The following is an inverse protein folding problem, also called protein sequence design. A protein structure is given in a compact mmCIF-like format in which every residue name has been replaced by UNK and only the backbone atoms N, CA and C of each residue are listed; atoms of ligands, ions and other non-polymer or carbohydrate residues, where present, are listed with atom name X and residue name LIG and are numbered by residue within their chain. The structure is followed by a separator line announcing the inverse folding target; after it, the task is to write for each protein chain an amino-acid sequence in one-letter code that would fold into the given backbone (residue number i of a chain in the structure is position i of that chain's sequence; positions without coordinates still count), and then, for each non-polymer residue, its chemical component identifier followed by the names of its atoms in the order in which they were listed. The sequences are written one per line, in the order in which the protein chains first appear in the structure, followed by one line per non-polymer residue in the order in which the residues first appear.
data_IF_723466645128
#
_entry.id   IF_723466645128
#
_cell.length_a   1.000
_cell.length_b   1.000
_cell.length_c   1.000
_cell.angle_alpha   90.00
_cell.angle_beta   90.00
_cell.angle_gamma   90.00
#
_symmetry.space_group_name_H-M   'P 1'
#
loop_
_entity.id
_entity.type
_entity.pdbx_description
1 polymer ?
#
# COMPACT_ATOMS: atom_id res chain seq x y z
N UNK A 1 -54.60 13.05 -41.95
CA UNK A 1 -54.92 12.19 -40.30
C UNK A 1 -53.72 10.63 -40.51
N UNK A 2 -52.43 11.02 -40.29
CA UNK A 2 -51.28 10.03 -40.10
C UNK A 2 -49.89 9.85 -39.81
N UNK A 3 -49.45 10.93 -39.26
CA UNK A 3 -48.39 11.74 -38.80
C UNK A 3 -48.32 12.01 -37.29
N UNK A 4 -49.39 12.40 -36.73
CA UNK A 4 -49.09 12.56 -35.13
C UNK A 4 -49.01 11.31 -34.48
N UNK A 5 -49.28 9.91 -35.10
CA UNK A 5 -49.37 8.51 -34.13
C UNK A 5 -48.12 7.92 -34.18
N UNK A 6 -46.89 8.35 -34.74
CA UNK A 6 -45.87 7.65 -35.07
C UNK A 6 -44.39 8.22 -34.31
N UNK A 7 -45.08 9.74 -33.74
CA UNK A 7 -44.29 9.72 -32.63
C UNK A 7 -44.25 9.65 -31.14
N UNK A 8 -45.36 9.20 -31.07
CA UNK A 8 -45.45 8.80 -29.40
C UNK A 8 -45.15 7.15 -29.18
N UNK A 9 -44.68 6.46 -30.06
CA UNK A 9 -44.32 5.36 -29.95
C UNK A 9 -42.23 5.13 -29.39
N UNK A 10 -41.48 5.69 -30.18
CA UNK A 10 -40.09 6.10 -29.90
C UNK A 10 -39.55 6.70 -28.74
N UNK A 11 -40.30 7.05 -27.49
CA UNK A 11 -39.99 7.83 -26.26
C UNK A 11 -40.25 6.52 -25.09
N UNK A 12 -40.32 5.42 -25.38
CA UNK A 12 -40.35 3.97 -24.29
C UNK A 12 -39.26 3.31 -24.62
N UNK A 13 -38.46 3.15 -24.99
CA UNK A 13 -37.17 2.99 -25.27
C UNK A 13 -35.48 3.76 -24.47
N UNK A 14 -35.93 4.05 -23.49
CA UNK A 14 -34.91 4.84 -22.56
C UNK A 14 -34.76 3.42 -21.51
N UNK A 15 -33.57 2.70 -21.30
CA UNK A 15 -33.31 2.28 -20.05
C UNK A 15 -32.49 3.22 -19.46
N UNK A 16 -33.38 3.47 -18.47
CA UNK A 16 -32.94 3.95 -17.36
C UNK A 16 -32.70 2.87 -15.88
N UNK A 17 -31.69 2.64 -16.61
CA UNK A 17 -30.61 2.39 -15.54
C UNK A 17 -30.01 2.98 -14.28
N UNK A 18 -30.83 3.16 -13.72
CA UNK A 18 -30.69 3.82 -12.56
C UNK A 18 -30.25 2.43 -11.98
N UNK A 19 -29.18 2.21 -12.15
CA UNK A 19 -28.59 0.54 -11.20
C UNK A 19 -28.47 1.73 -9.67
N UNK A 20 -29.40 0.93 -9.23
CA UNK A 20 -29.92 1.15 -7.77
C UNK A 20 -28.82 0.71 -6.92
N UNK A 21 -28.23 1.44 -6.23
CA UNK A 21 -26.62 0.60 -6.01
C UNK A 21 -27.21 0.01 -4.52
N UNK A 22 -26.79 -1.24 -4.99
CA UNK A 22 -26.75 -2.13 -3.70
C UNK A 22 -26.20 -1.63 -2.44
N UNK A 23 -25.74 -1.07 -1.58
CA UNK A 23 -25.43 -0.79 -0.20
C UNK A 23 -24.45 -1.73 0.08
N UNK A 24 -25.46 -2.79 0.36
CA UNK A 24 -24.78 -4.47 1.27
C UNK A 24 -23.53 -4.92 0.14
N UNK A 25 -23.89 -4.92 -1.01
CA UNK A 25 -22.58 -5.08 -1.94
C UNK A 25 -21.48 -4.40 -2.02
N UNK A 26 -21.89 -3.00 -2.02
CA UNK A 26 -20.44 -2.22 -1.71
C UNK A 26 -19.65 -2.40 -0.64
N UNK A 27 -20.42 -2.24 0.44
CA UNK A 27 -20.02 -2.45 1.87
C UNK A 27 -18.80 -3.76 2.04
N UNK A 28 -18.95 -5.04 1.42
CA UNK A 28 -18.78 -6.41 1.49
C UNK A 28 -17.33 -6.24 0.26
N UNK A 29 -17.18 -5.60 -1.00
CA UNK A 29 -16.47 -4.94 -1.34
C UNK A 29 -15.65 -4.45 -0.90
N UNK A 30 -15.80 -3.68 0.09
CA UNK A 30 -15.17 -2.76 1.02
C UNK A 30 -13.83 -2.87 1.39
N UNK A 31 -15.24 -3.76 2.48
CA UNK A 31 -14.85 -5.38 3.67
C UNK A 31 -13.81 -6.16 3.21
N UNK A 32 -14.08 -6.39 2.09
CA UNK A 32 -12.98 -7.52 1.65
C UNK A 32 -11.54 -6.95 0.87
N UNK A 33 -11.85 -5.56 0.08
CA UNK A 33 -10.65 -4.56 -0.13
C UNK A 33 -9.57 -4.09 1.03
N UNK A 34 -9.90 -4.05 1.83
CA UNK A 34 -9.42 -3.82 3.15
C UNK A 34 -9.03 -5.02 4.11
N UNK A 35 -9.98 -5.82 4.00
CA UNK A 35 -9.20 -7.48 4.64
C UNK A 35 -7.77 -7.94 3.67
N UNK A 36 -7.81 -7.50 1.93
CA UNK A 36 -7.01 -7.70 1.32
C UNK A 36 -5.38 -7.78 2.16
N UNK A 37 -4.88 -8.91 1.98
CA UNK A 37 -3.27 -8.81 3.04
C UNK A 37 -2.58 -8.59 1.54
N UNK A 38 -1.71 -6.67 1.70
CA UNK A 38 -0.49 -6.61 1.13
C UNK A 38 0.44 -6.84 0.93
N UNK A 39 1.23 -7.92 -0.15
CA UNK A 39 2.28 -8.55 0.05
C UNK A 39 3.22 -7.56 -0.02
N UNK A 40 3.78 -6.82 0.69
CA UNK A 40 4.76 -6.48 1.00
C UNK A 40 6.61 -7.17 1.22
N UNK A 41 6.44 -7.68 -0.24
CA UNK A 41 6.84 -9.78 -0.33
C UNK A 41 8.17 -9.69 -1.42
N UNK A 42 8.50 -8.72 -2.37
CA UNK A 42 9.40 -9.31 -2.92
C UNK A 42 10.38 -8.24 -3.53
N UNK A 43 10.96 -6.98 -2.72
CA UNK A 43 12.23 -6.23 -3.18
C UNK A 43 13.61 -6.73 -3.36
N UNK A 44 13.51 -7.53 -3.22
CA UNK A 44 14.82 -8.54 -3.12
C UNK A 44 14.76 -9.31 -4.87
N UNK A 45 13.91 -10.37 -5.19
CA UNK A 45 13.54 -10.59 -6.13
C UNK A 45 13.40 -9.31 -7.47
N UNK A 46 12.93 -8.10 -7.10
CA UNK A 46 12.59 -7.31 -7.83
C UNK A 46 14.02 -6.71 -8.24
N UNK A 47 14.77 -6.75 -7.45
CA UNK A 47 16.07 -5.89 -7.18
C UNK A 47 17.14 -6.81 -8.26
N UNK A 48 16.98 -8.33 -7.60
CA UNK A 48 18.00 -9.41 -8.63
C UNK A 48 17.95 -9.24 -9.56
N UNK A 49 16.60 -9.61 -10.40
CA UNK A 49 16.31 -9.47 -11.74
C UNK A 49 15.82 -8.25 -12.43
N UNK A 50 16.51 -7.02 -11.82
CA UNK A 50 16.57 -5.89 -12.27
C UNK A 50 18.16 -5.65 -12.51
N UNK A 51 18.83 -5.99 -11.15
CA UNK A 51 20.52 -6.45 -11.85
C UNK A 51 21.01 -7.17 -12.86
N UNK A 52 20.35 -8.39 -12.88
CA UNK A 52 20.94 -9.65 -13.86
C UNK A 52 20.24 -8.90 -15.38
N UNK A 53 19.22 -8.37 -15.27
CA UNK A 53 18.83 -7.98 -16.78
C UNK A 53 19.57 -6.36 -17.39
N UNK A 54 20.05 -5.43 -15.94
CA UNK A 54 20.77 -4.49 -16.70
C UNK A 54 22.15 -5.53 -17.05
N UNK A 55 22.95 -6.18 -16.62
CA UNK A 55 24.44 -6.75 -16.40
C UNK A 55 23.72 -7.28 -18.45
N UNK A 56 22.93 -8.46 -18.67
CA UNK A 56 22.73 -8.65 -19.60
C UNK A 56 22.62 -7.84 -21.25
N UNK A 57 22.21 -6.39 -20.70
CA UNK A 57 21.85 -5.35 -21.54
C UNK A 57 23.15 -4.26 -21.60
N UNK A 58 23.97 -4.82 -20.71
CA UNK A 58 25.16 -3.90 -21.17
C UNK A 58 26.21 -5.04 -21.66
N UNK A 59 26.17 -6.40 -21.31
CA UNK A 59 27.11 -7.41 -22.03
C UNK A 59 26.35 -6.87 -23.71
N UNK A 60 25.40 -6.76 -23.63
CA UNK A 60 24.61 -6.71 -25.43
C UNK A 60 25.43 -5.71 -26.15
N UNK A 61 25.16 -5.14 -25.32
CA UNK A 61 25.94 -3.56 -26.22
C UNK A 61 26.89 -3.46 -26.06
N UNK A 62 27.83 -3.49 -25.39
CA UNK A 62 29.44 -4.23 -25.42
C UNK A 62 29.87 -4.89 -26.97
N UNK A 63 29.10 -6.55 -26.85
CA UNK A 63 28.84 -6.94 -28.05
C UNK A 63 28.54 -6.32 -29.28
N UNK A 64 27.40 -5.68 -29.27
CA UNK A 64 27.40 -4.61 -29.98
C UNK A 64 27.96 -3.68 -30.82
N UNK A 65 28.77 -3.17 -29.97
CA UNK A 65 29.84 -2.21 -30.24
C UNK A 65 30.97 -2.85 -30.74
N UNK A 66 31.40 -3.76 -30.35
CA UNK A 66 32.34 -4.53 -30.71
C UNK A 66 32.36 -5.29 -31.95
N UNK A 67 31.05 -5.74 -32.22
CA UNK A 67 30.76 -6.28 -33.75
C UNK A 67 30.86 -5.11 -35.14
N UNK A 68 30.77 -3.42 -34.21
CA UNK A 68 30.53 -2.46 -35.24
C UNK A 68 31.85 -2.28 -35.50
N UNK A 69 32.97 -2.17 -34.56
CA UNK A 69 34.41 -2.19 -34.47
C UNK A 69 35.14 -3.13 -35.58
N UNK A 70 34.56 -4.22 -35.11
CA UNK A 70 35.21 -5.44 -35.78
C UNK A 70 34.50 -5.52 -37.84
N UNK A 71 33.73 -4.67 -37.90
CA UNK A 71 33.17 -4.57 -38.95
C UNK A 71 31.80 -5.83 -39.41
N UNK A 72 31.96 -6.55 -38.20
CA UNK A 72 30.58 -7.50 -38.32
C UNK A 72 29.22 -6.85 -38.16
N UNK A 73 28.83 -5.99 -38.37
CA UNK A 73 27.88 -4.72 -38.43
C UNK A 73 27.01 -5.05 -39.58
N UNK A 74 25.49 -5.58 -39.38
CA UNK A 74 24.77 -6.07 -40.76
C UNK A 74 23.94 -4.72 -41.09
N UNK A 75 24.70 -3.37 -40.67
CA UNK A 75 23.66 -2.29 -41.06
C UNK A 75 24.79 -2.05 -42.72
N UNK A 76 23.75 -0.93 -43.18
CA UNK A 76 24.42 -0.97 -45.21
C UNK A 76 25.52 -0.22 -44.81
N UNK A 77 26.91 -0.38 -44.04
CA UNK A 77 27.87 0.60 -44.80
C UNK A 77 28.87 -0.52 -44.52
N UNK A 78 29.48 -0.29 -45.84
CA UNK A 78 30.29 -1.23 -46.72
C UNK A 78 31.65 -0.60 -46.33
N UNK A 79 32.42 -0.78 -45.10
CA UNK A 79 33.80 -0.54 -44.60
C UNK A 79 34.84 -1.41 -45.79
N UNK A 80 35.31 -0.64 -46.97
CA UNK A 80 36.24 -0.84 -47.65
C UNK A 80 37.75 -0.67 -46.63
N UNK A 81 38.55 -2.23 -46.28
CA UNK A 81 39.73 -2.36 -46.00
C UNK A 81 39.70 -3.17 -44.84
N UNK A 82 38.97 -3.84 -44.41
CA UNK A 82 39.01 -5.17 -43.20
C UNK A 82 40.07 -6.24 -43.47
N UNK A 83 41.28 -7.00 -42.55
CA UNK A 83 41.72 -7.99 -42.80
C UNK A 83 40.66 -9.06 -42.71
N UNK A 84 40.39 -10.32 -43.57
CA UNK A 84 39.47 -11.33 -43.86
C UNK A 84 39.32 -11.86 -41.92
N UNK A 85 37.77 -11.77 -41.28
CA UNK A 85 36.47 -11.80 -41.58
C UNK A 85 36.35 -13.25 -40.68
N UNK A 86 37.39 -13.79 -39.60
CA UNK A 86 37.03 -15.20 -39.47
C UNK A 86 36.03 -15.07 -37.73
N UNK A 87 36.10 -14.37 -36.89
CA UNK A 87 35.40 -13.66 -35.92
C UNK A 87 33.92 -13.88 -36.02
N UNK A 88 33.26 -12.82 -36.86
CA UNK A 88 31.97 -12.36 -37.19
C UNK A 88 30.61 -13.95 -36.89
N UNK A 89 31.35 -15.09 -37.46
CA UNK A 89 30.25 -16.05 -37.01
C UNK A 89 30.08 -16.20 -35.14
N UNK A 90 31.22 -16.29 -34.31
CA UNK A 90 31.48 -16.30 -33.29
C UNK A 90 30.47 -15.48 -32.60
N UNK A 91 31.18 -13.92 -32.57
CA UNK A 91 29.98 -12.74 -32.30
C UNK A 91 28.60 -12.87 -32.47
N UNK A 92 28.50 -13.37 -33.40
CA UNK A 92 27.19 -13.45 -33.85
C UNK A 92 26.00 -14.17 -32.97
N UNK A 93 27.10 -15.77 -33.04
CA UNK A 93 26.86 -16.79 -32.28
C UNK A 93 26.07 -16.26 -30.74
N UNK A 94 27.23 -15.12 -30.00
CA UNK A 94 27.62 -15.30 -28.42
C UNK A 94 26.62 -13.98 -28.74
N UNK A 95 26.37 -13.40 -29.48
CA UNK A 95 25.04 -12.13 -29.21
C UNK A 95 23.94 -12.60 -29.01
N UNK A 96 23.38 -13.90 -30.08
CA UNK A 96 22.78 -14.52 -29.84
C UNK A 96 22.50 -15.83 -28.42
N UNK A 97 23.50 -16.28 -27.69
CA UNK A 97 23.33 -16.88 -26.59
C UNK A 97 22.74 -16.30 -25.52
N UNK A 98 23.36 -14.48 -25.54
CA UNK A 98 23.08 -13.65 -24.77
C UNK A 98 21.72 -12.75 -24.46
N UNK A 99 21.26 -12.88 -25.87
CA UNK A 99 20.10 -12.53 -26.19
C UNK A 99 18.94 -13.98 -25.27
N UNK A 100 19.13 -14.88 -25.64
CA UNK A 100 18.31 -15.87 -25.25
C UNK A 100 18.68 -16.19 -23.52
N UNK A 101 19.80 -15.65 -23.16
CA UNK A 101 20.18 -15.63 -21.91
C UNK A 101 19.17 -14.78 -21.15
N UNK A 102 19.17 -13.36 -21.97
CA UNK A 102 18.31 -12.37 -21.46
C UNK A 102 16.64 -12.53 -21.83
N UNK A 103 16.15 -13.66 -22.58
CA UNK A 103 14.94 -14.05 -22.07
C UNK A 103 14.35 -14.80 -21.73
N UNK A 104 15.43 -15.44 -20.73
CA UNK A 104 15.33 -16.77 -19.66
C UNK A 104 14.94 -15.74 -18.60
N UNK A 105 15.90 -14.81 -17.89
CA UNK A 105 15.84 -13.92 -16.82
C UNK A 105 14.48 -12.95 -17.02
N UNK A 106 14.09 -12.95 -17.95
CA UNK A 106 12.49 -11.89 -18.82
C UNK A 106 11.37 -12.61 -17.80
N UNK A 107 11.43 -13.88 -18.68
CA UNK A 107 10.26 -15.24 -18.29
C UNK A 107 10.34 -15.55 -16.83
N UNK A 108 11.80 -15.88 -16.01
CA UNK A 108 11.52 -16.12 -14.68
C UNK A 108 10.81 -14.78 -13.75
N UNK A 109 11.56 -13.71 -14.27
CA UNK A 109 11.22 -11.96 -13.53
C UNK A 109 9.12 -12.10 -14.06
N UNK A 110 8.71 -12.41 -15.02
CA UNK A 110 7.61 -12.31 -15.61
C UNK A 110 6.79 -13.39 -14.75
N UNK A 111 7.28 -14.79 -14.34
CA UNK A 111 6.76 -15.90 -13.89
C UNK A 111 6.79 -15.68 -12.52
N UNK A 112 8.02 -15.17 -11.52
CA UNK A 112 7.82 -14.30 -10.17
C UNK A 112 6.56 -13.51 -10.16
N UNK A 113 5.99 -12.61 -11.38
CA UNK A 113 5.31 -11.74 -10.89
C UNK A 113 4.26 -12.21 -10.46
N UNK A 114 3.18 -12.70 -10.57
CA UNK A 114 2.33 -13.73 -9.67
C UNK A 114 2.74 -13.55 -8.04
N UNK A 115 3.66 -14.12 -8.08
CA UNK A 115 3.43 -14.66 -6.69
C UNK A 115 3.87 -13.42 -5.96
N UNK A 116 4.12 -12.50 -6.13
CA UNK A 116 3.91 -11.11 -5.59
C UNK A 116 2.95 -10.47 -5.40
N UNK A 117 1.66 -10.58 -6.52
CA UNK A 117 0.67 -9.87 -6.32
C UNK A 117 -0.81 -10.59 -5.58
N UNK A 118 -0.75 -10.50 -4.22
CA UNK A 118 -1.73 -10.40 -3.42
C UNK A 118 -2.91 -8.74 -4.07
N UNK A 119 -2.17 -8.42 -5.09
CA UNK A 119 -2.60 -7.84 -6.03
C UNK A 119 -3.58 -8.67 -7.23
N UNK A 120 -3.67 -9.93 -7.15
CA UNK A 120 -4.76 -10.54 -8.23
C UNK A 120 -6.16 -10.43 -7.42
N UNK A 121 -6.33 -10.53 -5.99
CA UNK A 121 -7.73 -10.29 -5.44
C UNK A 121 -7.86 -9.02 -5.45
N UNK A 122 -6.69 -8.29 -5.35
CA UNK A 122 -7.36 -6.91 -5.14
C UNK A 122 -7.62 -6.14 -6.22
N UNK A 123 -7.07 -6.64 -7.32
CA UNK A 123 -7.86 -6.15 -8.80
C UNK A 123 -9.00 -6.10 -9.32
N UNK A 124 -9.65 -7.15 -9.32
CA UNK A 124 -11.16 -7.95 -9.60
C UNK A 124 -11.96 -7.07 -8.49
N UNK A 125 -11.75 -6.98 -7.51
CA UNK A 125 -12.42 -5.95 -6.13
C UNK A 125 -12.79 -4.68 -6.61
N UNK A 126 -11.67 -4.12 -7.20
CA UNK A 126 -11.56 -2.64 -7.59
C UNK A 126 -12.33 -2.75 -9.24
N UNK A 127 -12.23 -3.75 -9.50
CA UNK A 127 -13.03 -3.52 -10.81
C UNK A 127 -14.48 -3.72 -10.53
N UNK A 128 -15.07 -4.78 -9.62
CA UNK A 128 -16.46 -4.70 -8.97
C UNK A 128 -16.44 -3.67 -8.73
N UNK A 129 -16.21 -2.63 -7.69
CA UNK A 129 -16.53 -1.70 -7.13
C UNK A 129 -16.73 -0.73 -8.41
N UNK A 130 -16.17 -0.45 -9.49
CA UNK A 130 -16.01 0.35 -10.42
C UNK A 130 -17.49 0.05 -11.71
N UNK A 131 -17.39 -1.50 -11.43
CA UNK A 131 -18.80 -1.57 -11.96
C UNK A 131 -20.24 -1.33 -11.19
N UNK A 132 -20.34 -1.43 -9.77
CA UNK A 132 -21.50 -1.20 -9.41
C UNK A 132 -21.34 0.30 -8.93
N UNK A 133 -20.39 0.98 -9.64
CA UNK A 133 -20.52 2.45 -8.98
C UNK A 133 -20.42 2.63 -8.00
N UNK A 134 -19.78 2.12 -6.48
CA UNK A 134 -20.07 2.27 -5.58
C UNK A 134 -18.80 3.64 -4.84
N UNK A 135 -19.31 4.10 -3.96
CA UNK A 135 -18.58 4.84 -3.01
C UNK A 135 -18.24 4.84 -1.78
N UNK A 136 -16.98 5.50 -1.39
CA UNK A 136 -16.95 5.29 -0.04
C UNK A 136 -17.81 5.46 1.27
N UNK A 137 -18.53 6.37 0.72
CA UNK A 137 -19.83 6.47 1.82
C UNK A 137 -20.64 5.38 2.02
N UNK A 138 -21.31 4.65 0.82
CA UNK A 138 -22.00 3.42 0.65
C UNK A 138 -21.55 2.67 2.01
N UNK A 139 -20.32 2.70 2.11
CA UNK A 139 -19.96 1.80 3.04
C UNK A 139 -20.30 2.29 4.75
N UNK A 140 -20.23 3.51 4.87
CA UNK A 140 -20.42 4.34 6.05
C UNK A 140 -21.82 4.20 6.55
N UNK A 141 -22.66 4.32 5.09
CA UNK A 141 -24.52 4.37 5.64
C UNK A 141 -24.69 2.91 6.00
N UNK A 142 -23.94 2.03 4.98
CA UNK A 142 -24.59 0.56 5.79
C UNK A 142 -24.01 0.34 7.27
N UNK A 143 -23.01 1.04 7.47
CA UNK A 143 -22.58 0.79 8.73
C UNK A 143 -23.40 1.06 9.88
N UNK A 144 -24.39 2.29 9.67
CA UNK A 144 -24.86 3.29 10.77
C UNK A 144 -26.36 2.12 10.56
N UNK A 145 -26.65 1.61 9.24
CA UNK A 145 -27.66 0.83 9.60
C UNK A 145 -27.67 -0.16 10.16
N UNK A 146 -26.85 -1.16 10.31
CA UNK A 146 -26.01 -2.19 10.80
C UNK A 146 -26.40 -1.79 12.93
N UNK A 147 -25.71 -0.87 12.94
CA UNK A 147 -25.90 -0.27 14.31
C UNK A 147 -27.21 -0.08 14.70
N UNK A 148 -27.93 0.81 14.25
CA UNK A 148 -29.35 1.09 14.21
C UNK A 148 -30.13 -0.21 13.94
N UNK A 149 -29.85 -1.22 13.63
CA UNK A 149 -30.71 -2.73 13.84
C UNK A 149 -30.00 -3.06 15.05
N UNK A 150 -28.61 -3.41 15.38
CA UNK A 150 -28.16 -4.02 16.65
C UNK A 150 -28.45 -2.80 17.83
N UNK A 151 -28.90 -1.74 17.67
CA UNK A 151 -29.86 -0.79 18.67
C UNK A 151 -30.93 -1.46 19.09
N UNK A 152 -31.65 -1.59 18.10
CA UNK A 152 -32.96 -2.26 18.52
C UNK A 152 -33.09 -3.92 18.62
N UNK A 153 -32.81 -4.05 19.80
CA UNK A 153 -32.72 -5.11 21.03
C UNK A 153 -34.53 -5.49 20.47
N UNK A 154 -34.51 -6.98 19.70
CA UNK A 154 -35.85 -7.39 19.60
C UNK A 154 -36.99 -7.89 21.35
N UNK A 155 -37.16 -7.04 21.27
CA UNK A 155 -38.44 -7.25 23.06
C UNK A 155 -38.61 -6.43 23.91
N UNK A 156 -37.54 -5.08 23.93
CA UNK A 156 -37.52 -3.53 24.62
C UNK A 156 -37.62 -2.59 23.55
N UNK A 157 -38.96 -2.35 23.41
CA UNK A 157 -39.52 -1.07 22.86
C UNK A 157 -38.53 -0.30 24.15
N UNK A 158 -38.04 0.46 23.36
CA UNK A 158 -37.26 1.65 24.42
C UNK A 158 -38.86 2.45 25.20
N UNK A 159 -38.98 3.03 26.32
CA UNK A 159 -39.59 3.61 26.97
C UNK A 159 -39.58 5.08 25.71
N UNK A 160 -41.06 5.39 25.56
CA UNK A 160 -41.23 6.71 25.03
C UNK A 160 -40.52 7.71 25.89
N UNK A 161 -40.04 8.89 25.65
CA UNK A 161 -39.53 9.15 26.93
C UNK A 161 -40.82 10.40 27.19
N UNK A 162 -41.50 10.02 27.86
CA UNK A 162 -42.24 10.58 29.11
C UNK A 162 -41.06 11.32 30.40
N UNK A 163 -41.37 12.27 30.09
CA UNK A 163 -40.17 13.12 31.24
C UNK A 163 -40.04 13.02 32.42
N UNK A 164 -39.42 11.87 32.64
CA UNK A 164 -38.89 11.76 34.05
C UNK A 164 -37.31 12.08 34.55
N UNK A 165 -37.48 13.35 34.89
CA UNK A 165 -36.22 13.93 35.25
C UNK A 165 -35.87 12.96 37.06
N UNK A 166 -34.47 11.89 36.50
CA UNK A 166 -34.07 11.37 37.85
C UNK A 166 -32.34 11.56 37.24
N UNK A 167 -32.09 12.42 37.30
CA UNK A 167 -30.61 12.81 37.36
C UNK A 167 -30.11 13.04 38.61
N UNK A 168 -29.65 12.43 39.22
CA UNK A 168 -28.50 12.68 40.27
C UNK A 168 -27.38 13.35 40.05
N UNK A 169 -27.23 14.78 40.16
CA UNK A 169 -26.12 15.17 39.92
C UNK A 169 -25.20 15.06 40.74
N UNK A 170 -24.20 14.20 40.38
CA UNK A 170 -22.61 14.02 41.49
C UNK A 170 -22.03 15.61 41.10
N UNK A 171 -22.28 16.62 41.51
CA UNK A 171 -21.56 18.01 41.60
C UNK A 171 -20.32 17.50 41.85
N UNK A 172 -19.25 17.38 41.96
CA UNK A 172 -17.85 17.70 43.09
C UNK A 172 -17.95 19.15 42.89
N UNK A 173 -17.42 19.71 43.88
CA UNK A 173 -17.11 21.73 43.78
C UNK A 173 -16.17 21.74 43.34
N UNK A 174 -16.40 22.05 42.11
CA UNK A 174 -15.72 22.61 40.92
C UNK A 174 -14.56 23.71 41.97
N UNK A 175 -13.39 23.67 41.57
CA UNK A 175 -12.40 24.47 41.90
C UNK A 175 -12.49 26.36 41.32
N UNK A 176 -12.63 27.17 42.39
CA UNK A 176 -12.83 28.74 41.33
C UNK A 176 -12.48 29.17 40.48
N UNK A 177 -13.17 29.66 39.73
CA UNK A 177 -12.72 30.62 38.52
C UNK A 177 -11.54 31.44 38.70
N UNK A 178 -10.78 30.86 37.94
CA UNK A 178 -9.71 32.00 37.47
C UNK A 178 -10.29 31.85 35.89
N UNK A 179 -10.16 33.60 35.93
CA UNK A 179 -10.97 34.53 34.99
C UNK A 179 -10.16 33.89 33.54
N UNK A 180 -11.15 33.83 32.29
CA UNK A 180 -10.37 33.00 31.29
C UNK A 180 -10.20 34.64 30.64
N UNK A 181 -9.12 35.16 30.48
CA UNK A 181 -8.40 36.19 29.49
C UNK A 181 -8.86 35.47 28.01
N UNK A 182 -8.46 36.45 27.09
CA UNK A 182 -9.02 35.86 25.64
C UNK A 182 -7.58 34.87 25.37
N UNK A 183 -8.03 34.58 23.81
CA UNK A 183 -7.23 33.77 23.04
C UNK A 183 -5.37 34.12 23.44
N UNK A 184 -4.50 33.21 23.53
CA UNK A 184 -2.97 33.61 23.65
C UNK A 184 -2.48 32.59 22.62
N UNK A 185 -1.60 32.40 21.54
CA UNK A 185 -0.65 32.50 21.39
C UNK A 185 -0.13 30.47 20.77
N UNK A 186 0.20 29.76 20.15
CA UNK A 186 1.10 28.65 20.00
C UNK A 186 1.76 28.54 21.13
N UNK A 187 1.83 28.18 22.38
CA UNK A 187 2.04 28.35 23.77
C UNK A 187 3.99 27.88 23.27
N UNK A 188 5.07 28.68 23.32
CA UNK A 188 6.40 28.07 23.54
C UNK A 188 6.74 27.01 24.14
N UNK A 189 7.60 25.72 23.67
CA UNK A 189 7.59 24.72 24.74
C UNK A 189 7.83 25.13 26.30
N UNK A 190 7.09 24.26 26.69
CA UNK A 190 7.54 24.72 28.19
C UNK A 190 9.11 24.34 28.12
N UNK A 191 9.58 25.32 29.39
CA UNK A 191 11.31 25.00 29.77
C UNK A 191 11.60 23.71 30.21
N UNK A 192 12.38 22.72 29.84
CA UNK A 192 12.69 21.47 30.30
C UNK A 192 12.36 21.24 32.29
N UNK A 193 11.90 20.75 32.74
CA UNK A 193 12.04 20.49 34.44
C UNK A 193 13.02 19.83 34.16
N UNK A 194 14.27 21.11 35.46
CA UNK A 194 15.05 20.26 36.11
C UNK A 194 14.88 19.43 36.12
N UNK A 195 15.60 18.18 35.92
CA UNK A 195 15.71 16.46 36.79
C UNK A 195 16.18 16.58 37.67
N UNK A 196 15.43 16.00 38.45
CA UNK A 196 15.99 15.98 39.80
C UNK A 196 16.09 14.40 40.43
N UNK A 197 17.68 13.71 40.03
CA UNK A 197 17.29 11.83 40.46
C UNK A 197 17.28 11.61 41.85
N UNK A 198 16.87 12.87 43.11
CA UNK A 198 16.29 12.11 44.34
C UNK A 198 14.66 11.68 44.15
N UNK A 199 14.09 12.34 42.82
CA UNK A 199 12.84 12.16 42.69
C UNK A 199 12.60 10.73 42.43
N UNK A 200 12.20 9.86 43.04
CA UNK A 200 11.61 8.77 42.98
C UNK A 200 10.71 8.34 41.38
N UNK A 201 11.00 8.19 40.12
CA UNK A 201 10.09 7.56 38.97
C UNK A 201 9.61 6.49 39.01
N UNK A 202 8.33 5.88 38.88
CA UNK A 202 8.02 5.01 38.80
C UNK A 202 8.05 4.15 37.86
N UNK A 203 9.38 3.59 37.58
CA UNK A 203 9.41 2.78 36.17
C UNK A 203 8.30 1.82 36.03
N UNK A 204 7.96 2.34 34.37
CA UNK A 204 6.48 1.21 34.21
C UNK A 204 6.83 0.39 32.98
N UNK A 205 7.11 -1.21 33.18
CA UNK A 205 7.31 -1.63 31.97
C UNK A 205 8.53 -2.77 32.55
N UNK A 206 8.96 -3.34 32.15
CA UNK A 206 10.24 -4.55 32.14
C UNK A 206 11.26 -3.96 31.87
N UNK A 207 12.29 -4.33 33.24
CA UNK A 207 13.20 -3.52 33.47
C UNK A 207 14.91 -4.15 32.55
N UNK A 208 14.55 -3.31 31.76
CA UNK A 208 15.58 -4.06 30.74
C UNK A 208 17.26 -3.62 30.96
N UNK A 209 17.47 -3.03 31.73
CA UNK A 209 18.78 -2.78 32.12
C UNK A 209 18.98 -3.39 33.60
N UNK A 210 20.74 -4.41 34.02
CA UNK A 210 20.82 -4.64 34.97
C UNK A 210 21.40 -3.23 36.23
N UNK A 211 21.06 -3.55 36.94
CA UNK A 211 21.10 -2.47 38.10
C UNK A 211 23.07 -2.80 38.22
N UNK A 212 23.61 -3.23 37.68
CA UNK A 212 25.24 -3.35 37.64
C UNK A 212 25.57 -1.86 36.84
N UNK A 213 26.67 -1.52 37.49
CA UNK A 213 27.54 -0.26 37.26
C UNK A 213 28.13 -0.86 35.69
N UNK A 214 27.69 -0.31 34.28
CA UNK A 214 28.12 -0.88 33.14
C UNK A 214 29.52 0.04 32.82
N UNK A 215 30.58 -0.34 32.29
CA UNK A 215 31.45 0.49 32.18
C UNK A 215 31.34 0.87 30.60
N UNK A 216 30.73 1.98 30.35
CA UNK A 216 30.30 2.46 28.82
C UNK A 216 31.76 2.63 27.83
N UNK A 217 32.66 2.90 28.70
CA UNK A 217 34.03 3.28 27.70
C UNK A 217 34.57 2.47 27.47
N UNK A 218 34.32 0.93 27.81
CA UNK A 218 35.18 -0.05 27.24
C UNK A 218 33.82 -1.38 27.20
N UNK A 219 33.23 -1.30 26.31
CA UNK A 219 31.76 -1.82 26.11
C UNK A 219 32.21 -3.56 25.59
N UNK A 220 33.48 -4.01 25.79
CA UNK A 220 33.69 -5.07 25.89
C UNK A 220 33.98 -5.74 26.99
N UNK A 221 33.05 -6.35 27.02
CA UNK A 221 32.76 -7.41 28.15
C UNK A 221 34.11 -8.96 28.32
N UNK A 222 35.01 -9.09 29.25
CA UNK A 222 36.07 -9.97 29.52
C UNK A 222 35.68 -11.68 29.06
N UNK A 223 34.71 -11.97 28.77
CA UNK A 223 33.64 -12.97 28.56
C UNK A 223 32.67 -13.50 26.93
N UNK A 224 32.90 -14.60 26.68
CA UNK A 224 32.39 -14.94 25.42
C UNK A 224 30.85 -14.33 25.80
N UNK A 225 30.30 -13.62 24.69
CA UNK A 225 28.89 -13.07 24.52
C UNK A 225 27.79 -13.26 24.27
N UNK A 226 26.68 -14.08 25.42
CA UNK A 226 25.63 -14.65 25.23
C UNK A 226 24.72 -14.83 23.95
N UNK A 227 24.69 -15.52 22.99
CA UNK A 227 23.86 -16.00 21.39
C UNK A 227 22.89 -15.49 22.04
N UNK A 228 21.87 -14.81 21.11
CA UNK A 228 20.78 -14.64 21.49
C UNK A 228 20.01 -15.40 20.30
#
# INVERSE_FOLDING_TARGET
MRIRSLLMALFLLSPAAATARDLETCATLYRQLHNSPQLIGNTHDKRRYAQELSQKNSEIRSLRVDMRNAGCGGGSIIVLGQPEGSDCSRMRQELQSLEAAREVVVQERNDARPLVRSSQDRAPILAALRQNNCTPSDLTEQNHLEEQERMKVPGLELPKEDGYSGITDLRSPSPATQERTAAAEPSLPQPARPYDPNKKVRSVGPAFFPEQDIDLANPRNEGPQPQQ
#
